data_IF_862180367351
#
_entry.id   IF_862180367351
#
_cell.length_a   1.000
_cell.length_b   1.000
_cell.length_c   1.000
_cell.angle_alpha   90.00
_cell.angle_beta   90.00
_cell.angle_gamma   90.00
#
_symmetry.space_group_name_H-M   'P 1'
#
loop_
_entity.id
_entity.type
_entity.pdbx_description
1 polymer ?
#
# COMPACT_ATOMS: atom_id res chain seq x y z
N UNK A 1 -17.58 -54.11 -19.84
CA UNK A 1 -16.97 -53.57 -17.81
C UNK A 1 -16.52 -52.12 -18.89
N UNK A 2 -17.03 -50.91 -17.82
CA UNK A 2 -17.16 -49.57 -17.90
C UNK A 2 -15.93 -48.79 -18.12
N UNK A 3 -15.65 -47.89 -18.38
CA UNK A 3 -14.28 -47.02 -18.50
C UNK A 3 -14.68 -46.06 -17.47
N UNK A 4 -14.38 -45.66 -17.08
CA UNK A 4 -14.64 -44.50 -15.89
C UNK A 4 -13.32 -43.35 -16.25
N UNK A 5 -13.71 -42.11 -16.88
CA UNK A 5 -12.48 -41.10 -17.14
C UNK A 5 -12.79 -40.09 -16.19
N UNK A 6 -12.09 -40.65 -15.14
CA UNK A 6 -11.48 -39.60 -13.86
C UNK A 6 -11.16 -38.46 -14.77
N UNK A 7 -11.80 -36.91 -14.74
CA UNK A 7 -11.31 -35.77 -14.87
C UNK A 7 -10.74 -35.13 -13.64
N UNK A 8 -9.05 -35.64 -13.57
CA UNK A 8 -8.11 -34.88 -12.81
C UNK A 8 -8.53 -33.24 -12.96
N UNK A 9 -9.20 -32.20 -12.19
CA UNK A 9 -8.92 -31.26 -11.92
C UNK A 9 -7.83 -30.64 -11.90
N UNK A 10 -6.89 -29.97 -12.18
CA UNK A 10 -5.94 -29.44 -12.35
C UNK A 10 -6.79 -28.21 -11.68
N UNK A 11 -6.35 -27.82 -10.51
CA UNK A 11 -6.45 -26.35 -9.44
C UNK A 11 -4.73 -25.96 -9.27
N UNK A 12 -5.21 -24.93 -10.87
CA UNK A 12 -3.61 -23.61 -10.36
C UNK A 12 -3.97 -23.09 -9.62
N UNK A 13 -3.68 -22.96 -8.54
CA UNK A 13 -3.25 -22.05 -7.44
C UNK A 13 -2.41 -20.97 -7.90
N UNK A 14 -2.90 -20.04 -8.40
CA UNK A 14 -2.27 -18.86 -9.09
C UNK A 14 -1.67 -18.12 -7.73
N UNK A 15 -0.23 -18.28 -8.14
CA UNK A 15 0.79 -17.61 -7.46
C UNK A 15 1.20 -16.37 -8.18
N UNK A 16 0.21 -15.35 -7.64
CA UNK A 16 0.65 -13.82 -8.32
C UNK A 16 1.75 -13.29 -7.46
N UNK A 17 2.78 -13.17 -8.32
CA UNK A 17 4.06 -12.73 -7.99
C UNK A 17 4.27 -11.48 -6.86
N UNK A 18 5.35 -11.26 -5.69
CA UNK A 18 5.16 -9.78 -5.21
C UNK A 18 5.07 -8.90 -5.52
N UNK A 19 5.74 -8.16 -6.75
CA UNK A 19 6.16 -7.40 -7.39
C UNK A 19 4.37 -6.82 -8.19
N UNK A 20 3.53 -7.81 -8.66
CA UNK A 20 2.35 -7.55 -8.68
C UNK A 20 1.46 -7.30 -7.77
N UNK A 21 1.76 -8.13 -6.80
CA UNK A 21 0.88 -7.57 -5.72
C UNK A 21 1.03 -6.00 -4.64
N UNK A 22 2.39 -5.96 -4.96
CA UNK A 22 3.19 -4.21 -4.75
C UNK A 22 2.00 -3.03 -5.66
N UNK A 23 2.22 -3.39 -6.35
CA UNK A 23 1.49 -2.75 -7.80
C UNK A 23 0.34 -2.76 -7.81
N UNK A 24 -0.66 -3.53 -7.44
CA UNK A 24 -2.61 -3.97 -7.28
C UNK A 24 -2.76 -3.07 -5.91
N UNK A 25 -1.63 -2.90 -4.62
CA UNK A 25 -2.02 -2.27 -3.35
C UNK A 25 -1.76 -0.84 -3.60
N UNK A 26 -0.51 -0.25 -4.69
CA UNK A 26 -0.51 1.42 -4.82
C UNK A 26 -1.72 1.44 -5.79
N UNK A 27 -2.05 1.04 -6.51
CA UNK A 27 -3.41 1.26 -7.34
C UNK A 27 -4.66 1.45 -6.26
N UNK A 28 -4.78 0.85 -5.34
CA UNK A 28 -5.87 0.76 -4.23
C UNK A 28 -5.60 1.83 -3.31
N UNK A 29 -4.30 2.30 -3.09
CA UNK A 29 -4.13 3.44 -2.19
C UNK A 29 -4.39 4.60 -3.15
N UNK A 30 -3.62 4.93 -4.81
CA UNK A 30 -4.58 6.28 -5.49
C UNK A 30 -5.46 5.97 -5.92
N UNK A 31 -6.55 5.00 -5.74
CA UNK A 31 -7.94 5.19 -5.79
C UNK A 31 -8.34 5.49 -4.83
N UNK A 32 -8.03 5.16 -3.83
CA UNK A 32 -8.62 5.55 -2.29
C UNK A 32 -8.40 6.81 -1.95
N UNK A 33 -7.14 7.34 -2.56
CA UNK A 33 -6.73 8.84 -2.00
C UNK A 33 -7.68 9.66 -2.94
N UNK A 34 -7.86 9.39 -3.94
CA UNK A 34 -8.10 10.35 -5.22
C UNK A 34 -10.18 10.04 -4.81
N UNK A 35 -10.47 9.58 -4.47
CA UNK A 35 -11.77 9.42 -3.78
C UNK A 35 -11.85 10.21 -2.57
N UNK A 36 -10.93 9.93 -1.79
CA UNK A 36 -11.23 11.09 -0.16
C UNK A 36 -10.90 12.66 -0.30
N UNK A 37 -10.66 12.65 -1.70
CA UNK A 37 -9.98 13.74 -2.05
C UNK A 37 -10.88 14.40 -2.88
N UNK A 38 -12.29 13.80 -3.22
CA UNK A 38 -13.27 13.67 -4.77
C UNK A 38 -12.16 14.78 -5.63
N UNK A 39 -11.73 13.78 -5.96
CA UNK A 39 -10.92 14.48 -7.40
C UNK A 39 -12.09 14.31 -8.48
N UNK A 40 -12.27 14.90 -9.20
CA UNK A 40 -12.57 15.35 -10.92
C UNK A 40 -12.26 13.99 -11.36
N UNK A 41 -12.64 13.94 -12.94
CA UNK A 41 -11.54 13.02 -13.60
C UNK A 41 -10.68 13.48 -14.34
N UNK A 42 -10.67 14.84 -14.67
CA UNK A 42 -9.15 15.94 -15.06
C UNK A 42 -8.00 15.96 -14.31
N UNK A 43 -8.82 15.61 -12.67
CA UNK A 43 -7.66 16.01 -11.71
C UNK A 43 -7.23 14.31 -11.31
N UNK A 44 -7.41 13.56 -11.48
CA UNK A 44 -7.35 12.36 -11.26
C UNK A 44 -6.55 11.58 -11.73
N UNK A 45 -6.29 11.76 -13.52
CA UNK A 45 -5.46 11.84 -14.99
C UNK A 45 -4.24 12.46 -14.78
N UNK A 46 -4.17 13.59 -13.76
CA UNK A 46 -3.14 14.25 -13.85
C UNK A 46 -2.16 14.09 -12.68
N UNK A 47 -3.36 14.01 -11.07
CA UNK A 47 -2.32 13.21 -9.83
C UNK A 47 -1.95 12.18 -10.08
N UNK A 48 -2.34 10.72 -10.96
CA UNK A 48 -1.78 9.26 -10.79
C UNK A 48 0.12 9.39 -11.20
N UNK A 49 0.44 10.05 -11.94
CA UNK A 49 1.76 10.09 -12.61
C UNK A 49 2.48 10.81 -11.09
N UNK A 50 1.78 12.21 -10.85
CA UNK A 50 2.79 12.72 -9.50
C UNK A 50 3.08 11.58 -8.62
N UNK A 51 1.63 11.00 -8.10
CA UNK A 51 1.20 9.98 -7.37
C UNK A 51 2.59 8.57 -7.31
N UNK A 52 2.50 8.70 -8.42
CA UNK A 52 3.29 6.92 -8.66
C UNK A 52 4.95 7.44 -8.62
N UNK A 53 4.88 8.90 -9.00
CA UNK A 53 6.80 8.96 -8.74
C UNK A 53 7.05 9.56 -7.38
N UNK A 54 5.87 10.06 -6.76
CA UNK A 54 5.80 9.52 -5.10
C UNK A 54 6.21 8.94 -4.26
N UNK A 55 5.46 7.52 -4.64
CA UNK A 55 5.68 6.08 -4.02
C UNK A 55 7.12 5.77 -4.43
N UNK A 56 7.69 5.76 -5.87
CA UNK A 56 8.85 5.29 -6.12
C UNK A 56 10.10 6.00 -5.14
N UNK A 57 9.84 7.13 -4.96
CA UNK A 57 10.78 8.15 -4.55
C UNK A 57 10.72 7.67 -3.39
N UNK A 58 9.94 7.90 -2.41
CA UNK A 58 9.33 7.62 -0.64
C UNK A 58 10.29 6.42 -0.42
N UNK A 59 9.92 5.18 -1.30
CA UNK A 59 10.59 3.73 -0.96
C UNK A 59 11.86 4.01 -1.24
N UNK A 60 12.63 4.50 -2.44
CA UNK A 60 13.87 4.88 -2.23
C UNK A 60 14.37 5.50 -1.16
N UNK A 61 13.67 6.40 -0.42
CA UNK A 61 14.19 7.15 0.29
C UNK A 61 13.82 6.60 1.70
N UNK A 62 13.14 5.47 1.82
CA UNK A 62 13.17 4.44 3.16
C UNK A 62 14.18 3.88 2.79
N UNK A 63 14.68 3.23 1.94
CA UNK A 63 15.61 2.30 0.96
C UNK A 63 17.28 2.63 1.98
N UNK A 64 17.55 3.60 1.43
CA UNK A 64 18.62 4.50 1.90
C UNK A 64 19.11 4.85 3.08
N UNK A 65 17.70 5.30 3.89
CA UNK A 65 17.85 5.97 5.30
C UNK A 65 17.17 4.99 6.57
N UNK A 66 17.07 3.70 6.17
CA UNK A 66 16.60 2.85 7.17
C UNK A 66 16.83 2.26 8.32
N UNK A 67 18.67 2.53 8.29
CA UNK A 67 19.33 2.57 9.66
C UNK A 67 19.38 4.06 10.63
N UNK A 68 19.06 5.22 9.88
CA UNK A 68 19.26 6.61 10.88
C UNK A 68 17.82 7.09 10.96
N UNK A 69 16.92 7.09 11.53
CA UNK A 69 15.69 7.06 11.77
C UNK A 69 15.68 8.33 11.51
N UNK A 70 16.63 9.11 12.88
CA UNK A 70 16.23 10.93 12.19
C UNK A 70 16.94 11.13 10.59
N UNK A 71 17.43 10.60 9.75
CA UNK A 71 17.54 11.15 8.99
C UNK A 71 16.21 10.42 7.82
N UNK A 72 15.90 9.51 8.43
CA UNK A 72 14.93 9.11 7.90
C UNK A 72 13.70 10.17 7.55
N UNK A 73 13.63 10.66 8.86
CA UNK A 73 12.01 11.21 9.02
C UNK A 73 12.42 12.89 8.46
N UNK A 74 13.75 13.21 8.66
CA UNK A 74 13.89 14.56 8.02
C UNK A 74 14.05 14.38 6.20
N UNK A 75 14.51 13.37 5.87
CA UNK A 75 14.26 12.72 3.83
C UNK A 75 12.87 12.85 3.81
N UNK A 76 12.06 11.92 4.63
CA UNK A 76 10.79 11.84 4.26
C UNK A 76 9.54 13.20 3.98
N UNK A 77 10.11 14.02 4.88
CA UNK A 77 9.78 15.78 5.54
C UNK A 77 9.97 16.25 4.36
N UNK A 78 11.15 16.60 3.54
CA UNK A 78 11.82 17.21 2.52
C UNK A 78 11.09 16.55 1.56
N UNK A 79 10.86 15.32 1.00
CA UNK A 79 9.83 14.58 0.03
C UNK A 79 8.76 15.38 0.24
N UNK A 80 8.18 15.02 1.13
CA UNK A 80 6.62 15.65 1.20
C UNK A 80 6.46 16.93 0.63
N UNK A 81 7.44 17.87 0.87
CA UNK A 81 7.23 19.63 0.97
C UNK A 81 7.04 19.44 -0.47
N UNK A 82 8.34 18.75 -1.33
CA UNK A 82 8.22 19.16 -2.53
C UNK A 82 6.89 18.31 -3.45
N UNK A 83 6.84 17.47 -3.07
CA UNK A 83 6.05 16.62 -3.59
C UNK A 83 4.68 17.68 -3.24
N UNK A 84 4.05 17.53 -2.17
CA UNK A 84 2.87 19.02 -1.77
C UNK A 84 3.08 20.10 -2.68
N UNK A 85 3.94 20.60 -3.18
CA UNK A 85 4.20 21.77 -4.33
C UNK A 85 3.55 21.25 -5.49
N UNK A 86 3.77 20.04 -5.66
CA UNK A 86 3.53 19.34 -7.52
C UNK A 86 2.16 18.71 -7.45
N UNK A 87 1.50 18.30 -6.14
CA UNK A 87 -0.02 18.10 -6.16
C UNK A 87 -0.84 19.19 -6.13
N UNK A 88 -0.46 20.78 -5.63
CA UNK A 88 -1.12 21.99 -5.55
C UNK A 88 -1.62 22.15 -7.28
N UNK A 89 -0.59 21.91 -8.22
CA UNK A 89 -1.01 22.19 -9.63
C UNK A 89 -2.06 21.40 -10.30
N UNK A 90 -2.33 20.24 -9.42
CA UNK A 90 -3.64 19.57 -9.59
C UNK A 90 -4.72 19.79 -8.36
N UNK A 91 -5.06 20.25 -7.76
CA UNK A 91 -5.83 20.27 -6.54
C UNK A 91 -5.31 21.14 -5.34
N UNK A 92 -6.74 21.77 -4.90
CA UNK A 92 -6.03 23.38 -4.12
C UNK A 92 -5.20 22.62 -2.75
N UNK A 93 -4.69 23.73 -2.29
CA UNK A 93 -3.66 23.62 -1.07
C UNK A 93 -3.83 22.79 -0.01
N UNK A 94 -5.40 22.97 0.51
CA UNK A 94 -6.21 22.00 1.22
C UNK A 94 -6.02 20.55 1.16
N UNK A 95 -6.06 20.26 -0.28
CA UNK A 95 -6.56 19.09 -0.47
C UNK A 95 -5.14 18.44 -0.85
N UNK A 96 -3.74 19.39 -1.66
CA UNK A 96 -2.73 18.78 -1.78
C UNK A 96 -2.07 18.46 -0.07
N UNK A 97 -2.08 19.08 1.01
CA UNK A 97 -1.89 18.40 2.23
C UNK A 97 -2.59 17.24 2.91
N UNK A 98 -3.70 17.04 1.92
CA UNK A 98 -4.39 15.75 2.90
C UNK A 98 -3.85 14.53 2.22
N UNK A 99 -3.17 14.75 0.79
CA UNK A 99 -2.92 13.65 0.28
C UNK A 99 -1.95 12.45 1.51
N UNK A 100 -1.30 13.17 2.12
CA UNK A 100 -0.42 12.47 3.53
C UNK A 100 -0.75 11.77 3.92
N UNK A 101 -1.98 12.48 4.38
CA UNK A 101 -2.51 12.12 5.34
C UNK A 101 -3.82 10.97 5.36
N UNK A 102 -4.70 10.85 4.17
CA UNK A 102 -5.01 9.73 3.32
C UNK A 102 -4.41 8.32 3.17
N UNK A 103 -3.01 8.99 2.88
CA UNK A 103 -1.73 7.72 2.38
C UNK A 103 -1.74 7.42 3.82
N UNK A 104 -1.22 7.67 4.49
CA UNK A 104 -1.22 7.40 6.12
C UNK A 104 -1.96 6.35 6.64
N UNK A 105 -3.31 7.24 6.46
CA UNK A 105 -4.52 6.42 6.87
C UNK A 105 -5.02 4.80 6.19
N UNK A 106 -4.33 4.54 4.86
CA UNK A 106 -4.68 3.82 3.81
C UNK A 106 -3.58 2.52 4.76
N UNK A 107 -2.50 2.98 4.79
CA UNK A 107 -1.56 2.27 5.25
C UNK A 107 -1.96 1.71 6.63
N UNK A 108 -2.58 2.03 7.67
CA UNK A 108 -2.54 2.41 9.17
C UNK A 108 -3.77 0.96 8.91
N UNK A 109 -4.72 1.03 8.06
CA UNK A 109 -5.94 0.33 7.78
C UNK A 109 -5.45 -1.02 6.99
N UNK A 110 -4.51 -1.30 6.23
CA UNK A 110 -3.91 -1.80 5.60
C UNK A 110 -2.82 -2.67 6.86
N UNK A 111 -2.14 -2.03 7.78
CA UNK A 111 -1.61 -2.67 8.97
C UNK A 111 -2.45 -3.69 9.71
N UNK A 112 -3.72 -2.96 10.21
CA UNK A 112 -4.72 -3.48 11.27
C UNK A 112 -4.96 -4.79 10.55
N UNK A 113 -5.32 -4.48 9.00
CA UNK A 113 -6.21 -5.93 8.67
C UNK A 113 -5.05 -6.85 8.28
N UNK A 114 -4.18 -6.83 8.07
CA UNK A 114 -2.94 -8.11 8.30
C UNK A 114 -2.41 -8.37 9.73
N UNK A 115 -2.62 -7.37 10.66
CA UNK A 115 -2.23 -8.52 12.25
C UNK A 115 -4.05 -8.59 11.94
N UNK A 116 -4.99 -8.58 12.59
CA UNK A 116 -6.18 -9.08 12.43
C UNK A 116 -6.35 -10.42 11.19
N UNK A 117 -5.92 -10.36 10.07
CA UNK A 117 -6.08 -11.84 9.71
C UNK A 117 -4.53 -13.17 10.02
N UNK A 118 -3.91 -11.98 10.99
CA UNK A 118 -2.50 -13.05 11.42
C UNK A 118 -3.18 -13.47 13.11
N UNK A 119 -4.33 -12.83 13.72
CA UNK A 119 -4.52 -13.07 14.85
C UNK A 119 -5.62 -14.29 14.56
N UNK A 120 -6.69 -14.02 13.87
CA UNK A 120 -7.70 -15.04 13.04
C UNK A 120 -7.15 -16.17 12.34
N UNK A 121 -5.91 -16.49 12.19
CA UNK A 121 -5.45 -17.86 11.60
C UNK A 121 -5.45 -18.68 12.73
N UNK A 122 -6.72 -20.02 12.73
CA UNK A 122 -6.15 -20.88 13.27
C UNK A 122 -5.01 -22.00 13.18
N UNK A 123 -4.49 -21.93 14.59
CA UNK A 123 -2.83 -22.72 14.17
C UNK A 123 -1.95 -21.90 14.55
N UNK A 124 -1.88 -20.83 14.90
CA UNK A 124 -0.13 -20.10 15.54
C UNK A 124 -0.26 -20.71 17.09
N UNK A 125 0.50 -21.47 17.27
CA UNK A 125 0.93 -22.32 18.54
C UNK A 125 0.48 -21.10 19.61
N UNK A 126 -0.47 -21.31 20.37
CA UNK A 126 -0.32 -21.47 22.09
C UNK A 126 1.04 -21.57 22.66
N UNK A 127 2.04 -21.20 22.30
CA UNK A 127 3.55 -21.75 22.74
C UNK A 127 2.60 -21.55 24.70
N UNK A 128 2.64 -22.78 25.61
CA UNK A 128 2.19 -22.73 26.76
C UNK A 128 3.04 -22.02 27.74
N UNK A 129 2.51 -20.98 28.20
CA UNK A 129 2.91 -20.32 29.61
C UNK A 129 2.04 -20.97 30.85
N UNK A 130 2.25 -22.26 30.63
CA UNK A 130 1.89 -23.11 31.93
C UNK A 130 2.93 -24.52 31.34
N UNK A 131 3.99 -24.45 32.42
CA UNK A 131 4.70 -25.32 33.32
C UNK A 131 5.86 -25.20 33.52
N UNK A 132 5.83 -25.21 35.37
CA UNK A 132 6.82 -24.64 36.30
C UNK A 132 7.31 -23.54 36.25
#
# INVERSE_FOLDING_TARGET
MTLFISTTLVAFAQDDEPEDRMGKLQEKMQQYIQKRLNMSKSESEKFSPIFLRYIVELRKTHRENKADRPMLQLKVAELRIRFRDEFRQVVDEQRANKVFQHQKEFEDKIRQEILERRMNKPGGTRRNKALL
#
